data_IF_698233778868
#
_entry.id   IF_698233778868
#
_cell.length_a   1.000
_cell.length_b   1.000
_cell.length_c   1.000
_cell.angle_alpha   90.00
_cell.angle_beta   90.00
_cell.angle_gamma   90.00
#
_symmetry.space_group_name_H-M   'P 1'
#
loop_
_entity.id
_entity.type
_entity.pdbx_description
1 polymer ?
#
# COMPACT_ATOMS: atom_id res chain seq x y z
N UNK A 1 5.32 24.38 -4.07
CA UNK A 1 4.11 23.21 -3.40
C UNK A 1 3.32 22.89 -4.42
N UNK A 2 3.08 22.03 -5.22
CA UNK A 2 2.43 21.39 -5.89
C UNK A 2 1.38 20.28 -5.16
N UNK A 3 -0.04 21.19 -5.01
CA UNK A 3 -1.07 20.65 -4.22
C UNK A 3 -1.72 19.67 -5.70
N UNK A 4 -1.50 18.29 -5.53
CA UNK A 4 -1.94 17.99 -6.72
C UNK A 4 -3.91 17.82 -6.52
N UNK A 5 -5.15 18.55 -7.08
CA UNK A 5 -6.35 17.84 -7.23
C UNK A 5 -6.47 17.62 -8.60
N UNK A 6 -7.15 16.41 -8.41
CA UNK A 6 -7.55 15.46 -9.32
C UNK A 6 -8.83 15.91 -9.17
N UNK A 7 -9.93 16.07 -10.31
CA UNK A 7 -10.99 16.66 -10.22
C UNK A 7 -12.01 15.62 -11.79
N UNK A 8 -13.04 15.16 -11.19
CA UNK A 8 -13.62 14.15 -12.11
C UNK A 8 -14.90 14.78 -12.59
N UNK A 9 -14.64 14.98 -13.97
CA UNK A 9 -16.20 14.62 -14.43
C UNK A 9 -17.61 15.01 -14.25
N UNK A 10 -17.99 16.09 -15.03
CA UNK A 10 -19.75 16.28 -15.57
C UNK A 10 -20.20 16.49 -16.94
N UNK A 11 -20.90 15.62 -17.35
CA UNK A 11 -20.93 15.93 -18.69
C UNK A 11 -22.06 16.45 -19.41
N UNK A 12 -21.88 16.79 -20.99
CA UNK A 12 -22.92 17.40 -21.84
C UNK A 12 -23.16 18.70 -22.29
N UNK A 13 -22.67 19.13 -23.37
CA UNK A 13 -23.00 19.52 -24.86
C UNK A 13 -23.30 21.16 -24.72
N UNK A 14 -22.67 21.80 -25.52
CA UNK A 14 -23.44 23.01 -26.34
C UNK A 14 -22.49 23.08 -27.87
N UNK A 15 -23.22 22.76 -28.73
CA UNK A 15 -22.51 22.73 -30.44
C UNK A 15 -22.58 24.81 -30.75
N UNK A 16 -21.36 24.67 -31.11
CA UNK A 16 -21.24 25.95 -31.87
C UNK A 16 -19.93 25.61 -33.25
N UNK A 17 -20.78 25.97 -34.64
CA UNK A 17 -20.21 25.30 -35.67
C UNK A 17 -19.75 26.76 -35.67
N UNK A 18 -18.38 27.12 -36.32
CA UNK A 18 -18.09 28.37 -37.28
C UNK A 18 -16.82 27.58 -38.22
N UNK A 19 -17.19 27.40 -39.69
CA UNK A 19 -15.88 27.33 -39.84
C UNK A 19 -15.18 28.65 -40.97
N UNK A 20 -13.87 28.28 -41.02
CA UNK A 20 -12.84 28.76 -41.75
C UNK A 20 -11.55 27.96 -42.22
N UNK A 21 -11.66 27.81 -43.52
CA UNK A 21 -10.82 27.12 -44.56
C UNK A 21 -9.15 28.07 -45.07
N UNK A 22 -7.85 27.58 -44.66
CA UNK A 22 -7.26 27.65 -46.03
C UNK A 22 -5.66 27.35 -45.72
N UNK A 23 -5.33 26.22 -46.15
CA UNK A 23 -3.78 25.31 -46.60
C UNK A 23 -2.95 25.52 -45.65
N UNK A 24 -2.14 24.12 -45.71
CA UNK A 24 -0.85 23.61 -45.76
C UNK A 24 0.04 24.08 -45.11
N UNK A 25 0.67 23.57 -44.23
CA UNK A 25 2.31 22.81 -44.22
C UNK A 25 2.51 21.81 -44.03
N UNK A 26 2.90 21.06 -44.42
CA UNK A 26 3.49 19.58 -44.46
C UNK A 26 4.45 19.98 -43.33
N UNK A 27 3.74 19.92 -41.73
CA UNK A 27 4.97 19.27 -40.91
C UNK A 27 4.18 17.67 -40.80
N UNK A 28 4.95 16.93 -40.90
CA UNK A 28 5.16 15.72 -39.84
C UNK A 28 4.35 15.95 -38.67
N UNK A 29 2.91 15.49 -38.56
CA UNK A 29 2.11 15.46 -37.44
C UNK A 29 2.90 13.93 -36.52
N UNK A 30 3.76 14.26 -36.02
CA UNK A 30 4.55 13.55 -35.15
C UNK A 30 2.83 13.72 -34.17
N UNK A 31 1.83 12.04 -34.08
CA UNK A 31 0.75 11.89 -33.13
C UNK A 31 1.75 11.79 -32.00
N UNK A 32 1.96 12.52 -31.34
CA UNK A 32 2.50 12.18 -30.14
C UNK A 32 1.71 11.22 -29.39
N UNK A 33 1.59 9.63 -29.80
CA UNK A 33 1.01 8.79 -29.03
C UNK A 33 0.38 8.88 -27.69
N UNK A 34 -0.90 9.12 -28.15
CA UNK A 34 -1.81 9.29 -26.98
C UNK A 34 -0.77 8.96 -25.49
N UNK A 35 -0.66 9.82 -24.43
CA UNK A 35 -0.19 9.39 -23.37
C UNK A 35 -1.31 8.46 -22.51
N UNK A 36 -1.24 7.26 -22.29
CA UNK A 36 -2.01 6.00 -22.29
C UNK A 36 -3.09 6.37 -20.90
N UNK A 37 -3.92 6.71 -20.95
CA UNK A 37 -4.51 7.45 -20.03
C UNK A 37 -4.80 6.35 -18.81
N UNK A 38 -4.69 5.61 -19.06
CA UNK A 38 -4.81 4.32 -18.06
C UNK A 38 -3.32 3.55 -17.87
N UNK A 39 -2.51 4.99 -17.43
CA UNK A 39 -1.25 4.19 -16.49
C UNK A 39 -0.73 5.69 -15.98
N UNK A 40 -0.67 5.25 -14.59
CA UNK A 40 -0.20 6.61 -13.28
C UNK A 40 1.00 6.32 -13.03
N UNK A 41 1.75 7.04 -13.46
CA UNK A 41 3.41 7.33 -13.03
C UNK A 41 3.52 7.72 -11.61
N UNK A 42 4.54 7.28 -10.36
CA UNK A 42 5.03 7.78 -9.48
C UNK A 42 6.25 7.60 -9.74
N UNK A 43 7.50 8.88 -10.16
CA UNK A 43 8.26 8.75 -10.09
C UNK A 43 9.51 8.98 -8.96
N UNK A 44 10.51 8.85 -8.86
CA UNK A 44 11.79 8.94 -8.14
C UNK A 44 12.01 9.63 -8.36
N UNK A 45 11.92 10.73 -9.00
CA UNK A 45 12.23 12.52 -9.12
C UNK A 45 11.28 13.47 -8.76
N UNK A 46 9.91 12.77 -8.21
CA UNK A 46 9.11 13.71 -7.82
C UNK A 46 8.79 13.51 -6.10
N UNK A 47 9.46 12.68 -5.60
CA UNK A 47 9.68 11.87 -4.59
C UNK A 47 10.11 12.95 -3.10
N UNK A 48 9.64 13.27 -2.14
CA UNK A 48 8.51 12.65 -1.27
C UNK A 48 6.79 12.75 -2.21
N UNK A 49 5.90 11.78 -1.93
CA UNK A 49 4.91 12.35 -2.96
C UNK A 49 3.36 12.37 -1.33
N UNK A 50 3.05 13.72 -1.52
CA UNK A 50 2.54 14.04 -0.22
C UNK A 50 0.97 13.69 -0.33
N UNK A 51 -0.01 13.04 0.09
CA UNK A 51 -1.15 12.18 -0.10
C UNK A 51 -1.97 12.27 1.15
N UNK A 52 -2.78 13.69 0.55
CA UNK A 52 -4.06 14.59 1.75
C UNK A 52 -5.25 13.86 1.55
N UNK A 53 -5.41 13.28 0.95
CA UNK A 53 -6.49 12.31 0.56
C UNK A 53 -6.39 11.00 0.06
N UNK A 54 -7.56 9.87 0.58
CA UNK A 54 -7.47 8.72 -0.17
C UNK A 54 -7.38 8.49 -1.43
N UNK A 55 -6.48 7.90 -1.94
CA UNK A 55 -6.16 8.04 -4.04
C UNK A 55 -6.52 6.33 -4.25
N UNK A 56 -7.83 6.48 -5.02
CA UNK A 56 -8.07 5.26 -5.49
C UNK A 56 -7.65 4.96 -7.15
N UNK A 57 -6.92 4.02 -7.32
CA UNK A 57 -6.60 3.38 -9.09
C UNK A 57 -7.92 2.46 -9.48
N UNK A 58 -8.93 3.25 -9.84
CA UNK A 58 -9.83 2.56 -10.80
C UNK A 58 -9.46 1.39 -11.57
N UNK A 59 -10.54 0.46 -12.22
CA UNK A 59 -10.64 -0.16 -13.03
C UNK A 59 -10.19 -0.24 -14.28
N UNK A 60 -9.26 -0.76 -14.95
CA UNK A 60 -8.42 -0.50 -15.84
C UNK A 60 -7.78 0.68 -16.04
N UNK A 61 -7.00 1.04 -14.90
CA UNK A 61 -6.00 2.06 -14.51
C UNK A 61 -4.79 1.14 -13.56
N UNK A 62 -3.33 1.30 -14.53
CA UNK A 62 -2.34 0.86 -13.41
C UNK A 62 -1.62 2.28 -12.75
N UNK A 63 -1.10 1.89 -11.79
CA UNK A 63 -0.61 2.59 -10.97
C UNK A 63 0.84 2.07 -11.23
N UNK A 64 1.76 2.94 -11.48
CA UNK A 64 3.28 2.27 -11.65
C UNK A 64 4.00 2.87 -10.52
N UNK A 65 4.72 2.63 -9.71
CA UNK A 65 5.89 3.34 -9.27
C UNK A 65 7.24 2.76 -9.14
N UNK A 66 7.69 3.87 -9.04
CA UNK A 66 9.22 3.41 -10.04
C UNK A 66 10.51 3.62 -8.86
N UNK A 67 11.04 2.72 -8.67
CA UNK A 67 11.96 2.47 -7.43
C UNK A 67 12.53 3.57 -6.73
N UNK A 68 12.56 3.30 -4.96
CA UNK A 68 12.86 4.49 -4.89
C UNK A 68 11.98 5.46 -3.75
N UNK A 69 11.15 5.05 -4.77
CA UNK A 69 9.81 6.47 -4.74
C UNK A 69 9.24 6.20 -3.22
N UNK A 70 9.05 7.53 -2.09
CA UNK A 70 8.38 7.81 -0.98
C UNK A 70 7.24 8.28 -1.38
N UNK A 71 6.19 7.66 -0.99
CA UNK A 71 4.69 7.89 -0.64
C UNK A 71 4.30 8.01 0.79
N UNK A 72 3.47 9.32 0.99
CA UNK A 72 3.68 9.95 2.61
C UNK A 72 2.18 9.95 2.77
N UNK A 73 1.30 9.22 3.46
CA UNK A 73 -0.20 9.55 3.65
C UNK A 73 -0.42 10.14 4.89
N UNK A 74 -1.29 11.35 4.41
CA UNK A 74 -2.29 11.76 5.75
C UNK A 74 -2.65 11.10 6.85
N UNK A 75 -2.89 11.44 7.91
CA UNK A 75 -3.96 10.59 8.67
C UNK A 75 -5.21 10.22 7.50
N UNK A 76 -5.40 8.55 8.15
CA UNK A 76 -6.79 8.28 7.53
C UNK A 76 -6.81 8.48 5.84
N UNK A 77 -6.19 8.95 5.32
CA UNK A 77 -5.87 8.56 3.81
C UNK A 77 -5.23 6.88 3.43
N UNK A 78 -6.00 6.66 2.29
CA UNK A 78 -5.61 5.09 1.73
C UNK A 78 -5.52 5.19 0.35
N UNK A 79 -4.37 3.96 0.29
CA UNK A 79 -4.07 3.98 -1.39
C UNK A 79 -5.16 2.93 -1.65
N UNK A 80 -6.43 2.94 -1.91
CA UNK A 80 -7.22 1.65 -2.64
C UNK A 80 -7.13 1.52 -3.99
N UNK A 81 -6.50 0.05 -4.63
CA UNK A 81 -6.47 -0.04 -5.97
C UNK A 81 -7.59 -1.37 -6.31
N UNK A 82 -8.56 -0.82 -6.98
CA UNK A 82 -9.58 -1.78 -7.80
C UNK A 82 -8.98 -1.83 -9.06
N UNK A 83 -7.75 -1.24 -10.04
CA UNK A 83 -6.85 -1.65 -11.05
C UNK A 83 -6.22 -2.65 -10.65
N UNK A 84 -4.60 -1.78 -11.14
CA UNK A 84 -3.53 -2.71 -10.95
C UNK A 84 -2.48 -1.57 -10.24
N UNK A 85 -2.06 -2.26 -9.65
CA UNK A 85 -0.78 -1.49 -8.72
C UNK A 85 0.75 -2.21 -8.58
N UNK A 86 1.71 -1.44 -9.69
CA UNK A 86 2.33 -2.22 -10.27
C UNK A 86 4.13 -1.32 -9.29
N UNK A 87 4.20 -1.82 -8.12
CA UNK A 87 5.27 -1.28 -7.71
C UNK A 87 6.44 -2.33 -7.30
N UNK A 88 7.66 -2.18 -8.10
CA UNK A 88 8.79 -3.07 -7.93
C UNK A 88 9.69 -2.40 -7.69
N UNK A 89 10.38 -2.51 -6.37
CA UNK A 89 11.54 -1.85 -5.64
C UNK A 89 12.65 -2.38 -6.00
N UNK A 90 13.78 -2.12 -5.68
CA UNK A 90 15.00 -2.95 -5.33
C UNK A 90 15.36 -3.32 -4.20
N UNK A 91 16.25 -4.06 -3.84
CA UNK A 91 16.82 -4.55 -2.45
C UNK A 91 18.29 -3.37 -2.09
N UNK A 92 18.77 -2.20 -3.22
CA UNK A 92 19.18 -1.12 -3.05
C UNK A 92 18.24 0.08 -3.05
N UNK A 93 17.08 -0.30 -3.30
CA UNK A 93 16.10 0.62 -4.06
C UNK A 93 14.54 1.07 -3.56
N UNK A 94 14.63 -0.14 -2.37
CA UNK A 94 13.14 -0.24 -2.31
C UNK A 94 12.24 1.13 -2.69
N UNK A 95 11.05 1.03 -2.49
CA UNK A 95 9.48 1.34 -2.45
C UNK A 95 8.80 1.94 -1.57
N UNK A 96 8.59 3.09 -0.81
CA UNK A 96 7.98 3.10 0.11
C UNK A 96 6.82 3.68 0.95
N UNK A 97 5.68 3.28 1.24
CA UNK A 97 4.29 3.76 1.79
C UNK A 97 4.55 3.84 3.40
N UNK A 98 4.00 5.39 3.84
CA UNK A 98 4.21 5.45 5.45
C UNK A 98 2.89 6.38 5.41
N UNK A 99 3.11 6.62 6.62
CA UNK A 99 2.54 7.51 7.42
C UNK A 99 3.19 9.21 6.99
N UNK A 100 2.43 10.06 6.57
CA UNK A 100 3.34 11.46 7.03
C UNK A 100 3.47 12.09 8.52
N UNK A 101 2.04 11.39 9.75
CA UNK A 101 2.00 11.39 11.05
C UNK A 101 3.29 11.60 11.46
N UNK A 102 3.21 12.64 12.71
CA UNK A 102 4.23 12.20 14.03
C UNK A 102 3.81 11.25 14.85
N UNK A 103 4.79 10.04 15.63
CA UNK A 103 3.79 9.66 16.59
C UNK A 103 4.02 10.25 17.69
N UNK A 104 2.29 10.34 17.99
CA UNK A 104 1.84 10.90 19.12
C UNK A 104 1.33 9.98 19.88
N UNK A 105 1.66 8.81 20.81
CA UNK A 105 1.21 8.22 21.62
C UNK A 105 -0.33 8.16 21.98
N UNK A 106 -0.61 9.90 22.00
CA UNK A 106 -1.95 10.39 22.57
C UNK A 106 -3.06 10.49 21.42
N UNK A 107 -2.65 11.04 19.98
CA UNK A 107 -3.31 10.55 18.37
C UNK A 107 -2.72 10.39 17.86
N UNK A 108 -3.12 9.27 17.50
CA UNK A 108 -2.62 8.07 16.29
C UNK A 108 -3.40 8.97 14.81
N UNK A 109 -2.27 9.68 14.42
CA UNK A 109 -2.74 10.46 13.12
C UNK A 109 -1.43 9.28 12.32
N UNK A 110 -2.24 8.25 12.09
CA UNK A 110 -2.17 6.95 11.04
C UNK A 110 -2.67 6.95 9.72
N UNK A 111 -2.12 6.53 8.89
CA UNK A 111 -3.00 5.95 7.55
C UNK A 111 -3.54 4.78 7.04
N UNK A 112 -4.64 4.73 6.48
CA UNK A 112 -5.13 3.38 6.12
C UNK A 112 -4.57 2.26 5.55
N UNK A 113 -3.24 2.64 5.50
CA UNK A 113 -2.93 0.91 4.55
C UNK A 113 -3.31 1.60 2.70
N UNK A 114 -2.38 0.27 2.07
CA UNK A 114 -3.19 -0.28 0.93
C UNK A 114 -4.37 -1.42 0.34
N UNK A 115 -5.38 -0.72 -0.28
CA UNK A 115 -6.11 -2.06 -0.03
C UNK A 115 -6.69 -2.19 -1.58
N UNK A 116 -6.54 -3.33 -1.79
CA UNK A 116 -6.72 -4.27 -2.79
C UNK A 116 -8.39 -4.52 -2.56
N UNK A 117 -9.14 -3.99 -3.56
CA UNK A 117 -10.68 -4.24 -3.55
C UNK A 117 -11.23 -4.59 -5.19
N UNK A 118 -11.56 -5.98 -4.87
CA UNK A 118 -12.32 -6.24 -6.46
C UNK A 118 -11.15 -6.23 -7.79
N UNK A 119 -9.90 -6.14 -7.22
CA UNK A 119 -8.86 -6.24 -8.29
C UNK A 119 -8.26 -7.15 -9.22
N UNK A 120 -7.95 -6.91 -10.24
CA UNK A 120 -7.03 -8.12 -11.12
C UNK A 120 -5.67 -8.61 -9.92
N UNK A 121 -5.78 -9.88 -10.51
CA UNK A 121 -4.38 -10.69 -9.63
C UNK A 121 -3.28 -10.27 -10.55
N UNK A 122 -3.31 -9.22 -10.66
CA UNK A 122 -1.44 -8.79 -11.78
C UNK A 122 -0.79 -7.79 -10.79
N UNK A 123 -1.58 -7.31 -9.87
CA UNK A 123 -0.72 -6.37 -9.17
C UNK A 123 0.56 -6.95 -7.82
N UNK A 124 1.21 -6.39 -8.15
CA UNK A 124 2.83 -6.75 -7.50
C UNK A 124 3.45 -5.80 -6.07
N UNK A 125 3.77 -6.14 -5.39
CA UNK A 125 4.41 -5.54 -4.12
C UNK A 125 5.56 -6.26 -4.24
N UNK A 126 6.94 -5.25 -4.83
CA UNK A 126 8.38 -6.40 -4.38
C UNK A 126 9.35 -5.24 -4.23
N UNK A 127 9.74 -5.40 -3.08
CA UNK A 127 10.91 -5.09 -2.52
C UNK A 127 10.28 -3.33 -2.05
N UNK A 128 9.37 -3.65 -1.40
CA UNK A 128 8.28 -2.13 -0.76
C UNK A 128 8.48 -2.47 0.78
N UNK A 129 8.61 -0.98 1.58
CA UNK A 129 8.49 -1.06 2.79
C UNK A 129 7.18 -0.24 2.91
N UNK A 130 6.44 -1.02 3.26
CA UNK A 130 4.63 -0.54 3.82
C UNK A 130 4.48 -0.32 5.38
N UNK A 131 4.79 0.75 6.21
CA UNK A 131 4.83 1.20 7.46
C UNK A 131 3.62 1.94 7.99
N UNK A 132 4.06 1.48 9.44
CA UNK A 132 2.58 2.90 9.82
C UNK A 132 1.22 3.17 9.74
N UNK A 133 0.79 1.86 9.38
CA UNK A 133 -0.97 2.11 9.39
C UNK A 133 -1.63 1.88 10.51
N UNK A 134 -2.91 2.69 10.59
CA UNK A 134 -3.82 2.43 11.23
C UNK A 134 -4.48 1.10 11.52
N UNK A 135 -5.01 0.22 12.44
CA UNK A 135 -4.63 -1.24 12.47
C UNK A 135 -3.90 -2.05 11.47
N UNK A 136 -3.67 -1.57 10.42
CA UNK A 136 -3.26 -2.35 8.94
C UNK A 136 -2.54 -1.46 8.18
N UNK A 137 -1.64 -2.30 7.46
CA UNK A 137 -1.36 -1.97 6.45
C UNK A 137 -1.22 -2.53 5.15
N UNK A 138 -1.97 -3.68 5.04
CA UNK A 138 -2.36 -4.03 4.02
C UNK A 138 -3.95 -4.46 3.80
N UNK A 139 -4.88 -4.39 3.05
CA UNK A 139 -6.10 -4.96 3.26
C UNK A 139 -6.19 -5.75 1.99
N UNK A 140 -6.71 -7.06 1.63
CA UNK A 140 -6.59 -7.43 0.61
C UNK A 140 -8.40 -8.50 0.75
N UNK A 141 -9.04 -8.09 -0.45
CA UNK A 141 -10.38 -7.74 -0.43
C UNK A 141 -10.95 -9.07 -2.12
N UNK A 142 -11.35 -9.80 -1.95
CA UNK A 142 -11.68 -10.57 -2.91
C UNK A 142 -10.71 -9.83 -4.28
N UNK A 143 -9.06 -10.33 -3.83
CA UNK A 143 -8.09 -9.49 -4.85
C UNK A 143 -7.09 -10.73 -4.75
N UNK A 144 -6.27 -10.76 -5.11
CA UNK A 144 -4.95 -11.71 -4.91
C UNK A 144 -3.66 -11.12 -5.46
N UNK A 145 -3.31 -9.82 -5.28
CA UNK A 145 -1.75 -9.56 -5.47
C UNK A 145 -1.03 -10.32 -5.14
N UNK A 146 0.72 -10.14 -5.52
CA UNK A 146 1.93 -10.59 -4.86
C UNK A 146 2.65 -10.19 -4.56
N UNK A 147 2.87 -10.50 -2.73
CA UNK A 147 3.74 -9.18 -2.28
C UNK A 147 4.73 -10.45 -1.86
N UNK A 148 5.85 -9.71 -2.51
CA UNK A 148 7.08 -10.54 -2.23
C UNK A 148 8.28 -9.48 -1.75
N UNK A 149 9.24 -9.95 -1.11
CA UNK A 149 10.58 -8.75 -0.85
C UNK A 149 10.11 -8.14 0.03
N UNK A 150 9.16 -7.67 0.75
CA UNK A 150 8.41 -6.53 1.41
C UNK A 150 8.83 -6.60 3.23
N UNK A 151 9.34 -5.37 3.66
CA UNK A 151 9.33 -4.85 4.86
C UNK A 151 7.49 -4.56 4.91
N UNK A 152 6.92 -5.11 6.04
CA UNK A 152 5.31 -4.69 6.19
C UNK A 152 5.77 -4.46 7.59
N UNK A 153 5.62 -3.42 8.41
CA UNK A 153 5.45 -3.65 9.79
C UNK A 153 5.25 -2.10 10.27
N UNK A 154 4.49 -2.26 11.64
CA UNK A 154 4.26 -0.73 12.48
C UNK A 154 3.42 -0.60 12.05
N UNK A 155 1.82 -1.42 12.71
CA UNK A 155 0.48 -1.21 12.78
C UNK A 155 0.51 -0.49 14.52
N UNK A 156 -0.16 0.22 14.40
CA UNK A 156 -1.20 0.68 15.80
C UNK A 156 -2.62 0.21 15.98
N UNK A 157 -2.89 -0.95 16.43
CA UNK A 157 -4.02 -1.71 16.58
C UNK A 157 -4.93 -0.64 17.13
N UNK A 158 -6.25 -0.24 17.56
CA UNK A 158 -7.41 0.19 18.14
C UNK A 158 -7.92 -1.16 19.21
N UNK A 159 -7.79 -0.81 20.44
CA UNK A 159 -8.22 -1.53 21.00
C UNK A 159 -9.49 -2.57 20.88
N UNK A 160 -10.34 -2.03 19.62
CA UNK A 160 -11.93 -2.57 20.00
C UNK A 160 -11.15 -4.10 19.10
N UNK A 161 -9.84 -3.87 17.81
CA UNK A 161 -9.40 -4.11 16.19
C UNK A 161 -8.60 -5.70 16.70
N UNK A 162 -7.67 -5.41 17.41
CA UNK A 162 -6.66 -6.12 17.12
C UNK A 162 -5.41 -5.99 16.19
N UNK A 163 -6.39 -5.45 15.22
CA UNK A 163 -5.65 -5.26 13.98
C UNK A 163 -4.81 -6.55 13.23
N UNK A 164 -3.85 -6.21 12.07
CA UNK A 164 -3.18 -6.98 11.62
C UNK A 164 -2.19 -6.60 10.46
N UNK A 165 -1.06 -6.80 10.20
CA UNK A 165 -0.35 -6.01 9.21
C UNK A 165 -1.32 -6.13 7.51
N UNK A 166 -1.32 -7.61 7.69
CA UNK A 166 -1.97 -8.13 5.94
C UNK A 166 -3.11 -9.16 6.58
N UNK A 167 -4.76 -8.68 6.43
CA UNK A 167 -5.47 -9.01 6.39
C UNK A 167 -6.53 -9.30 4.76
N UNK A 168 -6.84 -10.36 4.71
CA UNK A 168 -7.31 -11.04 3.74
C UNK A 168 -8.60 -11.80 3.58
N UNK A 169 -9.33 -10.82 2.79
CA UNK A 169 -11.14 -11.63 3.06
C UNK A 169 -11.51 -12.21 1.78
N UNK A 170 -12.53 -12.52 1.52
CA UNK A 170 -13.88 -12.69 0.93
C UNK A 170 -13.22 -13.34 -0.39
N UNK A 171 -12.74 -14.54 -0.38
CA UNK A 171 -11.95 -15.54 -1.45
C UNK A 171 -10.40 -15.13 -1.71
N UNK A 172 -10.05 -14.23 -1.28
CA UNK A 172 -8.95 -13.97 -1.97
C UNK A 172 -7.34 -15.31 -1.36
N UNK A 173 -6.74 -14.96 -2.53
CA UNK A 173 -5.80 -15.92 -2.70
C UNK A 173 -4.47 -15.24 -3.27
N UNK A 174 -3.87 -14.40 -2.18
CA UNK A 174 -2.71 -13.52 -2.76
C UNK A 174 -1.31 -14.30 -2.64
N UNK A 175 -0.38 -14.64 -2.97
CA UNK A 175 0.68 -14.78 -2.68
C UNK A 175 1.94 -13.98 -1.87
N UNK A 176 2.06 -14.03 -0.28
CA UNK A 176 2.42 -13.92 0.13
C UNK A 176 3.90 -14.15 0.61
N UNK A 177 5.49 -13.73 -0.19
CA UNK A 177 6.10 -14.47 0.24
C UNK A 177 7.67 -14.00 0.62
N UNK A 178 8.51 -14.54 1.45
CA UNK A 178 10.05 -13.99 1.06
C UNK A 178 9.82 -12.45 1.86
N UNK A 179 8.62 -11.63 2.85
CA UNK A 179 8.41 -11.05 3.69
C UNK A 179 9.17 -10.91 4.84
N UNK A 180 9.02 -9.91 5.56
CA UNK A 180 9.62 -9.50 6.52
C UNK A 180 8.54 -8.60 7.71
N UNK A 181 7.90 -9.65 8.54
CA UNK A 181 6.15 -8.78 9.09
C UNK A 181 6.50 -8.80 10.40
N UNK A 182 6.73 -7.80 11.10
CA UNK A 182 7.06 -7.20 12.51
C UNK A 182 6.26 -6.23 12.71
N UNK A 183 6.93 -6.00 14.45
CA UNK A 183 6.46 -4.52 15.10
C UNK A 183 5.00 -4.86 14.69
N UNK A 184 4.11 -5.97 15.11
CA UNK A 184 2.80 -5.65 15.23
C UNK A 184 2.36 -6.02 16.89
N UNK A 185 1.56 -5.27 17.83
CA UNK A 185 1.65 -5.62 19.36
C UNK A 185 0.34 -4.79 19.60
N UNK A 186 0.31 -5.29 21.19
CA UNK A 186 -1.23 -4.99 21.69
C UNK A 186 -2.91 -5.91 21.00
N UNK A 187 -3.03 -6.74 22.43
CA UNK A 187 -4.71 -6.49 21.58
C UNK A 187 -4.91 -7.58 20.81
N UNK A 188 -4.00 -8.30 20.60
CA UNK A 188 -4.05 -9.69 19.79
C UNK A 188 -3.78 -9.56 17.99
N UNK A 189 -3.30 -8.24 17.96
CA UNK A 189 -2.21 -8.20 17.16
C UNK A 189 -1.33 -9.25 15.75
N UNK A 190 -2.31 -9.12 14.72
CA UNK A 190 -1.40 -10.55 13.80
C UNK A 190 -1.04 -10.06 12.65
N UNK A 191 -0.08 -10.73 12.51
CA UNK A 191 0.68 -11.00 11.39
C UNK A 191 0.23 -11.05 10.37
N UNK A 192 -0.21 -12.17 9.74
CA UNK A 192 -1.81 -12.22 8.82
C UNK A 192 -2.75 -12.70 8.90
N UNK A 193 -3.76 -12.01 8.61
CA UNK A 193 -5.75 -12.02 9.35
C UNK A 193 -6.15 -12.95 7.99
N UNK A 194 -6.68 -13.79 8.14
CA UNK A 194 -7.35 -14.24 6.72
C UNK A 194 -8.72 -14.78 7.46
N UNK A 195 -9.65 -14.19 6.91
CA UNK A 195 -11.64 -14.34 6.32
C UNK A 195 -11.69 -14.74 5.81
N UNK A 196 -12.60 -15.98 5.32
CA UNK A 196 -12.68 -16.45 4.59
C UNK A 196 -12.15 -16.31 2.81
N UNK A 197 -10.51 -16.80 3.52
CA UNK A 197 -9.45 -16.54 1.89
C UNK A 197 -8.55 -17.43 2.46
N UNK A 198 -7.73 -17.85 1.18
CA UNK A 198 -6.97 -18.77 1.54
C UNK A 198 -5.19 -18.57 0.70
N UNK A 199 -4.73 -17.73 1.21
CA UNK A 199 -3.22 -17.24 0.34
C UNK A 199 -2.42 -18.18 1.14
N UNK A 200 -1.42 -18.11 0.12
CA UNK A 200 -0.05 -18.68 -0.05
C UNK A 200 0.66 -17.56 0.89
N UNK A 201 1.21 -18.59 1.83
CA UNK A 201 2.44 -17.83 3.00
C UNK A 201 3.60 -18.36 2.81
N UNK A 202 4.61 -18.28 2.13
CA UNK A 202 6.22 -19.00 2.18
C UNK A 202 7.37 -18.11 2.53
N UNK A 203 8.09 -18.75 3.24
CA UNK A 203 9.57 -18.17 3.37
C UNK A 203 9.11 -16.99 3.85
N UNK A 204 8.64 -16.49 4.79
CA UNK A 204 8.24 -14.94 5.45
C UNK A 204 8.76 -15.33 6.93
N UNK A 205 9.43 -14.14 7.54
CA UNK A 205 9.71 -13.85 8.90
C UNK A 205 8.59 -13.12 9.53
N UNK A 206 8.09 -13.71 10.18
CA UNK A 206 6.46 -13.17 11.36
C UNK A 206 7.04 -13.14 12.14
N UNK A 207 7.66 -12.32 12.91
CA UNK A 207 8.09 -11.54 13.78
C UNK A 207 7.45 -10.66 15.09
N UNK A 208 6.26 -11.26 16.29
CA UNK A 208 5.95 -10.37 16.84
C UNK A 208 6.61 -9.34 18.10
N UNK A 209 6.42 -8.40 18.54
CA UNK A 209 6.93 -7.99 19.40
C UNK A 209 7.12 -7.78 20.80
N UNK A 210 6.01 -8.96 21.47
CA UNK A 210 4.92 -8.96 22.81
C UNK A 210 4.45 -10.56 22.90
N UNK A 211 3.60 -10.73 24.08
CA UNK A 211 3.40 -12.23 24.11
C UNK A 211 1.97 -12.62 23.88
N UNK A 212 0.84 -11.43 23.39
CA UNK A 212 -0.01 -11.48 23.19
C UNK A 212 -0.68 -11.13 22.25
N UNK A 213 0.49 -11.42 20.33
CA UNK A 213 -0.04 -11.22 19.24
C UNK A 213 -0.15 -12.87 18.65
N UNK A 214 -0.56 -12.81 17.40
CA UNK A 214 -0.74 -14.05 16.57
C UNK A 214 -0.12 -13.66 15.16
N UNK A 215 0.89 -14.63 14.76
CA UNK A 215 1.29 -14.86 13.70
C UNK A 215 0.77 -14.86 12.35
N UNK A 216 -0.12 -16.19 12.35
CA UNK A 216 -0.88 -16.06 11.49
C UNK A 216 -2.45 -16.44 12.12
N UNK A 217 -3.52 -16.23 12.00
CA UNK A 217 -5.10 -16.78 12.17
C UNK A 217 -6.07 -16.79 10.64
N UNK A 218 -6.97 -17.89 10.97
CA UNK A 218 -7.90 -17.86 10.04
C UNK A 218 -7.64 -18.75 8.97
N UNK A 219 -6.45 -19.04 8.54
CA UNK A 219 -6.38 -19.86 7.31
C UNK A 219 -5.33 -19.55 6.49
N UNK A 220 -4.83 -19.93 5.39
CA UNK A 220 -3.59 -20.13 4.60
C UNK A 220 -3.34 -21.54 4.28
N UNK A 221 -2.24 -21.50 3.60
CA UNK A 221 -0.95 -22.57 3.09
C UNK A 221 0.04 -22.28 3.44
N UNK A 222 0.97 -22.65 4.32
CA UNK A 222 2.01 -22.36 4.97
C UNK A 222 3.27 -23.09 4.58
N UNK A 223 4.46 -22.01 4.27
CA UNK A 223 5.77 -23.35 3.99
C UNK A 223 6.63 -22.94 3.93
N UNK A 224 7.89 -23.17 4.78
CA UNK A 224 8.88 -22.37 4.78
C UNK A 224 8.94 -20.78 5.39
N UNK A 225 8.23 -20.90 6.48
CA UNK A 225 7.81 -19.22 7.30
C UNK A 225 8.73 -19.35 8.47
N UNK A 226 9.43 -18.14 8.82
CA UNK A 226 9.79 -18.46 9.97
C UNK A 226 9.52 -17.39 11.53
N UNK A 227 8.67 -18.51 12.70
CA UNK A 227 7.80 -17.33 12.87
C UNK A 227 7.94 -17.31 14.37
N UNK A 228 8.01 -15.84 15.09
CA UNK A 228 8.84 -16.02 16.22
C UNK A 228 7.99 -14.94 17.17
N UNK A 229 7.96 -14.67 17.91
CA UNK A 229 8.09 -13.52 19.33
C UNK A 229 9.24 -13.00 19.93
N UNK A 230 9.83 -12.11 19.30
CA UNK A 230 10.78 -11.00 19.71
C UNK A 230 10.01 -10.51 21.26
N UNK A 231 10.36 -11.14 22.28
CA UNK A 231 10.49 -10.34 23.47
C UNK A 231 11.44 -9.02 23.10
N UNK A 232 10.75 -7.70 23.40
CA UNK A 232 12.29 -6.82 23.43
C UNK A 232 12.76 -6.63 25.18
N UNK A 233 13.57 -8.11 25.18
CA UNK A 233 14.46 -8.09 26.33
C UNK A 233 15.45 -6.61 26.20
N UNK A 234 14.62 -6.06 26.56
CA UNK A 234 16.32 -4.71 27.11
C UNK A 234 16.19 -3.11 26.40
N UNK A 235 15.19 -2.84 26.08
CA UNK A 235 15.17 -1.27 26.00
C UNK A 235 15.33 -0.73 27.71
N UNK A 236 16.22 -0.61 28.40
CA UNK A 236 16.56 0.37 29.74
C UNK A 236 15.93 1.07 29.34
N UNK A 237 15.04 1.95 30.27
CA UNK A 237 13.95 3.16 30.82
C UNK A 237 15.37 4.00 31.53
N UNK A 238 16.42 4.35 30.05
CA UNK A 238 17.35 5.48 30.99
C UNK A 238 16.48 6.39 31.79
N UNK A 239 16.56 6.28 33.15
CA UNK A 239 16.39 6.99 34.48
C UNK A 239 17.15 8.31 34.04
N UNK A 240 16.84 9.18 33.05
CA UNK A 240 16.94 10.91 33.05
C UNK A 240 16.38 11.63 34.51
N UNK A 241 17.23 10.64 35.76
CA UNK A 241 17.56 11.98 36.79
C UNK A 241 18.32 12.66 36.65
N UNK A 242 18.04 13.75 36.66
CA UNK A 242 18.99 15.55 36.79
C UNK A 242 18.07 16.67 36.63
#
# INVERSE_FOLDING_TARGET
MKSIKIVLSLFVVSCFILLLIVTNCDNTTSSINDTDTTIINWTKENSPYIITETVVIDSGITLKVEPGTVAKFEPGAALIIKGILNAEGTIEDSIKFTSSGMFDQENWKLWSGIQFENCSNSSILKYCIVEYGVDKCITIKNSSPTISHCKLRYIVPSAETGGAIIICTDSSTPLIEYNVISEFYNYAATGIYCISSNPEIFHNDIICCETECIAVIGGGFLDGNYLAIDVLIGIQESTINN
#
